data_IF_279566887626
#
_entry.id   IF_279566887626
#
_cell.length_a   1.000
_cell.length_b   1.000
_cell.length_c   1.000
_cell.angle_alpha   90.00
_cell.angle_beta   90.00
_cell.angle_gamma   90.00
#
_symmetry.space_group_name_H-M   'P 1'
#
loop_
_entity.id
_entity.type
_entity.pdbx_description
1 polymer ?
#
# COMPACT_ATOMS: atom_id res chain seq x y z
N UNK A 1 -1.75 -11.23 -11.19
CA UNK A 1 -1.07 -10.49 -10.64
C UNK A 1 -1.35 -9.17 -11.08
N UNK A 2 -1.01 -8.12 -9.99
CA UNK A 2 -1.57 -6.59 -10.35
C UNK A 2 0.08 -5.55 -10.69
N UNK A 3 0.58 -6.39 -11.68
CA UNK A 3 1.92 -5.93 -12.31
C UNK A 3 1.59 -4.09 -12.55
N UNK A 4 2.60 -3.54 -11.91
CA UNK A 4 2.75 -2.44 -12.39
C UNK A 4 1.48 -1.26 -11.70
N UNK A 5 0.62 -1.55 -10.29
CA UNK A 5 0.23 -0.93 -9.59
C UNK A 5 1.04 -0.96 -8.52
N UNK A 6 0.75 0.73 -7.90
CA UNK A 6 1.09 0.92 -6.52
C UNK A 6 0.39 0.19 -5.19
N UNK A 7 1.31 -0.35 -4.61
CA UNK A 7 1.17 -1.19 -3.69
C UNK A 7 2.04 -1.32 -2.16
N UNK A 8 1.71 -1.53 -1.08
CA UNK A 8 2.10 -1.92 -0.42
C UNK A 8 2.97 -3.43 0.04
N UNK A 9 4.27 -3.32 0.59
CA UNK A 9 5.03 -4.28 0.00
C UNK A 9 3.93 -5.68 1.23
N UNK A 10 3.76 -6.47 0.53
CA UNK A 10 3.09 -7.65 1.18
C UNK A 10 2.71 -9.06 0.26
N UNK A 11 2.87 -9.98 1.03
CA UNK A 11 2.38 -11.43 0.37
C UNK A 11 1.53 -12.84 1.18
N UNK A 12 2.20 -14.05 0.80
CA UNK A 12 1.39 -14.78 1.97
C UNK A 12 2.38 -15.23 3.21
N UNK A 13 1.16 -15.55 4.31
CA UNK A 13 1.97 -16.04 5.54
C UNK A 13 2.15 -17.31 5.08
N UNK A 14 3.65 -17.54 4.92
CA UNK A 14 4.72 -18.68 5.12
C UNK A 14 4.63 -19.62 6.17
N UNK A 15 4.68 -21.09 5.96
CA UNK A 15 5.01 -21.67 7.24
C UNK A 15 5.90 -21.66 8.13
N UNK A 16 7.03 -20.52 8.01
CA UNK A 16 7.91 -20.02 8.59
C UNK A 16 8.11 -19.07 9.60
N UNK A 17 6.96 -18.29 8.88
CA UNK A 17 6.24 -17.14 9.82
C UNK A 17 5.36 -17.80 10.90
N UNK A 18 4.49 -18.94 10.83
CA UNK A 18 4.21 -19.79 11.73
C UNK A 18 5.05 -19.98 13.21
N UNK A 19 6.56 -20.57 12.52
CA UNK A 19 7.01 -20.83 13.22
C UNK A 19 7.50 -19.65 14.44
N UNK A 20 8.18 -18.50 13.39
CA UNK A 20 8.52 -17.09 13.91
C UNK A 20 7.67 -16.84 15.23
N UNK A 21 6.45 -16.46 14.80
CA UNK A 21 5.26 -16.04 15.14
C UNK A 21 5.00 -16.98 16.72
N UNK A 22 5.25 -18.45 16.79
CA UNK A 22 5.21 -18.99 17.85
C UNK A 22 6.16 -19.07 19.06
N UNK A 23 7.51 -18.80 18.14
CA UNK A 23 9.08 -18.64 19.50
C UNK A 23 9.28 -17.43 20.22
N UNK A 24 8.28 -16.14 19.13
CA UNK A 24 8.93 -14.72 19.50
C UNK A 24 7.40 -14.07 20.51
N UNK A 25 6.03 -15.37 20.22
CA UNK A 25 5.03 -14.33 20.86
C UNK A 25 4.12 -13.54 19.77
N UNK A 26 4.84 -13.26 18.96
CA UNK A 26 4.06 -12.10 17.90
C UNK A 26 3.13 -12.45 16.90
N UNK A 27 1.93 -11.63 16.81
CA UNK A 27 1.35 -12.26 15.77
C UNK A 27 2.19 -12.41 14.37
N UNK A 28 1.40 -13.45 13.78
CA UNK A 28 2.08 -14.20 12.39
C UNK A 28 1.87 -13.22 11.15
N UNK A 29 0.69 -12.06 11.43
CA UNK A 29 0.54 -11.05 9.82
C UNK A 29 1.59 -10.12 10.26
N UNK A 30 2.50 -9.99 11.18
CA UNK A 30 3.39 -9.21 11.95
C UNK A 30 4.52 -9.48 11.25
N UNK A 31 4.74 -10.89 11.99
CA UNK A 31 6.14 -11.40 10.91
C UNK A 31 6.25 -11.35 9.49
N UNK A 32 5.34 -11.92 8.84
CA UNK A 32 5.13 -11.91 7.44
C UNK A 32 5.05 -10.20 6.96
N UNK A 33 4.67 -9.58 7.27
CA UNK A 33 4.44 -8.39 6.90
C UNK A 33 5.81 -7.46 7.13
N UNK A 34 6.49 -7.47 7.85
CA UNK A 34 8.11 -7.33 7.98
C UNK A 34 9.06 -7.88 7.07
N UNK A 35 8.89 -9.18 7.08
CA UNK A 35 9.42 -10.18 5.76
C UNK A 35 9.41 -9.49 4.48
N UNK A 36 8.00 -9.93 4.22
CA UNK A 36 8.18 -9.07 2.56
C UNK A 36 8.41 -7.72 2.51
N UNK A 37 8.63 -6.84 3.61
CA UNK A 37 8.72 -5.62 3.82
C UNK A 37 10.77 -5.46 2.78
N UNK A 38 11.11 -6.66 4.18
CA UNK A 38 12.76 -6.60 3.48
C UNK A 38 13.21 -7.23 1.98
N UNK A 39 12.30 -8.56 1.89
CA UNK A 39 12.62 -8.79 1.03
C UNK A 39 12.21 -8.11 -0.55
N UNK A 40 11.27 -7.26 -0.56
CA UNK A 40 11.02 -6.29 -1.71
C UNK A 40 11.67 -5.30 -1.83
N UNK A 41 11.71 -4.46 -0.42
CA UNK A 41 12.73 -3.40 -0.29
C UNK A 41 14.09 -3.02 0.37
N UNK A 42 14.37 -4.16 0.73
CA UNK A 42 15.66 -4.36 1.49
C UNK A 42 15.37 -3.29 2.82
N UNK A 43 14.36 -3.25 3.48
CA UNK A 43 13.56 -2.60 4.72
C UNK A 43 14.57 -3.38 5.55
N UNK A 44 15.87 -2.32 6.71
CA UNK A 44 15.85 -2.79 7.94
C UNK A 44 15.02 -2.81 8.69
N UNK A 45 14.14 -3.93 9.12
CA UNK A 45 13.06 -4.71 10.29
C UNK A 45 13.78 -3.66 11.67
N UNK A 46 14.35 -3.90 11.61
CA UNK A 46 15.48 -3.33 13.30
C UNK A 46 14.93 -1.47 13.45
N UNK A 47 14.80 -0.75 12.88
CA UNK A 47 14.51 0.23 12.46
C UNK A 47 12.68 0.78 12.33
N UNK A 48 11.32 -0.24 12.60
CA UNK A 48 10.28 -0.04 12.27
C UNK A 48 9.74 -0.59 13.68
N UNK A 49 9.00 -0.36 14.46
CA UNK A 49 8.04 -0.27 15.45
C UNK A 49 6.77 -0.65 14.78
N UNK A 50 6.20 -1.38 15.27
CA UNK A 50 4.81 -2.25 14.44
C UNK A 50 4.37 -1.62 15.99
N UNK A 51 2.84 -0.75 15.32
CA UNK A 51 2.15 0.37 15.77
C UNK A 51 0.70 -0.91 16.38
N UNK A 52 0.25 -1.29 15.32
CA UNK A 52 -0.60 -2.23 14.92
C UNK A 52 -1.39 -3.18 13.49
N UNK A 53 -2.06 -3.91 13.79
CA UNK A 53 -3.00 -4.65 13.01
C UNK A 53 -4.40 -3.69 12.93
N UNK A 54 -4.84 -3.25 11.40
CA UNK A 54 -6.23 -3.23 11.06
C UNK A 54 -6.85 -4.01 10.91
N UNK A 55 -8.01 -3.59 10.60
CA UNK A 55 -9.25 -4.57 10.24
C UNK A 55 -8.55 -5.13 8.98
N UNK A 56 -9.07 -6.08 8.91
CA UNK A 56 -9.11 -7.52 7.56
C UNK A 56 -9.89 -7.22 6.35
N UNK A 57 -9.64 -6.85 5.39
CA UNK A 57 -9.87 -6.71 4.22
C UNK A 57 -10.10 -7.37 3.18
N UNK A 58 -11.41 -8.16 2.47
CA UNK A 58 -11.22 -8.71 1.74
C UNK A 58 -10.61 -8.26 0.26
N UNK A 59 -10.03 -8.93 -0.46
CA UNK A 59 -9.46 -8.30 -1.82
C UNK A 59 -10.44 -8.72 -3.48
N UNK A 60 -11.05 -7.55 -3.62
CA UNK A 60 -12.26 -7.90 -4.39
C UNK A 60 -12.54 -8.42 -5.81
N UNK A 61 -11.14 -9.16 -5.93
CA UNK A 61 -10.48 -9.20 -7.27
C UNK A 61 -10.16 -10.41 -6.85
N UNK A 62 -9.96 -11.67 -5.79
CA UNK A 62 -9.11 -13.14 -5.55
C UNK A 62 -10.58 -13.21 -3.94
N UNK A 63 -9.71 -14.39 -3.81
CA UNK A 63 -10.56 -14.88 -2.34
C UNK A 63 -9.52 -14.37 -1.45
N UNK A 64 -8.55 -13.68 -1.94
CA UNK A 64 -7.42 -13.20 -0.67
C UNK A 64 -7.80 -12.33 0.77
N UNK A 65 -7.96 -11.98 1.79
CA UNK A 65 -8.14 -11.45 2.74
C UNK A 65 -6.95 -10.67 3.35
N UNK A 66 -6.53 -9.66 3.17
CA UNK A 66 -5.44 -9.19 3.60
C UNK A 66 -5.49 -8.14 5.04
N UNK A 67 -4.23 -8.26 5.65
CA UNK A 67 -4.63 -7.55 6.98
C UNK A 67 -3.29 -6.91 6.94
N UNK A 68 -3.64 -5.43 7.00
CA UNK A 68 -2.74 -3.90 6.81
C UNK A 68 -2.15 -4.16 7.94
N UNK A 69 -0.36 -3.87 7.70
CA UNK A 69 0.38 -4.21 9.45
C UNK A 69 0.55 -2.37 9.53
N UNK A 70 0.08 -1.51 10.48
CA UNK A 70 0.91 -0.63 10.50
C UNK A 70 2.44 -0.15 11.29
N UNK A 71 3.36 0.32 10.53
CA UNK A 71 4.26 0.34 11.29
C UNK A 71 4.78 1.93 11.28
N UNK A 72 5.74 2.48 12.56
CA UNK A 72 6.51 3.84 12.33
C UNK A 72 8.13 2.84 12.11
N UNK A 73 8.26 3.80 11.04
CA UNK A 73 9.82 3.94 10.92
C UNK A 73 10.83 4.82 11.23
N UNK A 74 10.81 4.49 12.80
CA UNK A 74 11.60 4.92 13.60
C UNK A 74 12.95 5.40 13.28
N UNK A 75 13.85 4.39 12.80
CA UNK A 75 15.33 4.38 12.47
C UNK A 75 14.89 4.51 10.46
N UNK A 76 15.00 5.86 9.80
CA UNK A 76 14.89 5.27 8.25
C UNK A 76 16.36 4.63 7.90
N UNK A 77 16.25 3.83 6.92
CA UNK A 77 17.41 3.08 6.40
C UNK A 77 17.23 3.63 4.76
N UNK A 78 18.31 3.25 3.69
CA UNK A 78 18.29 2.92 2.81
C UNK A 78 17.63 1.80 2.22
N UNK A 79 16.31 2.75 0.95
CA UNK A 79 15.58 1.35 0.77
C UNK A 79 15.67 1.38 -1.01
N UNK A 80 15.42 0.07 -1.63
CA UNK A 80 15.58 0.13 -3.17
C UNK A 80 14.70 -0.82 -3.29
N UNK A 81 14.46 -1.09 -5.12
CA UNK A 81 13.83 -2.66 -5.40
C UNK A 81 14.93 -3.60 -5.39
N UNK A 82 14.70 -4.78 -4.48
CA UNK A 82 15.54 -5.63 -4.49
C UNK A 82 15.85 -6.92 -5.80
N UNK A 83 14.57 -7.07 -6.57
CA UNK A 83 13.53 -7.79 -7.03
C UNK A 83 13.01 -6.77 -8.49
N UNK A 84 13.81 -6.57 -9.57
CA UNK A 84 13.04 -5.87 -10.56
C UNK A 84 11.88 -6.26 -10.80
N UNK A 85 12.17 -7.87 -11.80
CA UNK A 85 10.84 -8.60 -11.90
C UNK A 85 9.41 -8.14 -10.89
N UNK A 86 9.95 -8.03 -9.64
CA UNK A 86 8.85 -7.69 -8.89
C UNK A 86 8.20 -6.35 -8.84
N UNK A 87 9.33 -5.24 -8.67
CA UNK A 87 8.81 -3.99 -8.56
C UNK A 87 9.59 -3.10 -9.31
N UNK A 88 9.44 -2.06 -9.99
CA UNK A 88 9.95 -1.04 -10.90
C UNK A 88 9.98 -0.10 -10.20
N UNK A 89 9.80 0.63 -8.65
CA UNK A 89 10.00 1.63 -8.30
C UNK A 89 9.60 1.42 -6.65
N UNK A 90 10.07 2.12 -6.23
CA UNK A 90 9.64 2.38 -4.73
C UNK A 90 10.01 3.91 -3.95
N UNK A 91 8.72 4.32 -3.54
CA UNK A 91 8.82 5.40 -3.40
C UNK A 91 7.98 5.81 -1.59
N UNK A 92 8.82 6.95 -1.68
CA UNK A 92 8.11 7.45 -0.08
C UNK A 92 7.56 8.67 -0.88
N UNK A 93 6.04 8.41 -0.18
CA UNK A 93 4.82 9.49 -0.43
C UNK A 93 4.88 10.59 0.91
N UNK A 94 4.83 12.04 0.60
CA UNK A 94 4.10 12.70 1.95
C UNK A 94 2.96 12.65 2.09
N UNK A 95 2.45 12.28 3.41
CA UNK A 95 1.00 12.08 3.59
C UNK A 95 0.46 13.54 3.20
N UNK A 96 0.78 14.45 2.96
CA UNK A 96 0.16 15.58 2.84
C UNK A 96 -0.20 15.92 1.55
N UNK A 97 0.37 15.16 0.66
CA UNK A 97 0.09 15.31 -0.89
C UNK A 97 -0.64 14.16 -0.75
N UNK A 98 -1.14 13.12 -0.40
CA UNK A 98 -2.31 12.26 -0.24
C UNK A 98 -3.10 13.19 0.44
N UNK A 99 -3.44 13.63 1.20
CA UNK A 99 -4.46 14.27 2.37
C UNK A 99 -5.05 15.73 1.07
N UNK A 100 -4.11 16.11 0.01
CA UNK A 100 -4.14 16.90 -0.77
C UNK A 100 -5.45 16.99 -1.53
N UNK A 101 -6.69 17.80 -1.40
CA UNK A 101 -7.78 17.51 -2.33
C UNK A 101 -7.62 17.28 -3.98
N UNK A 102 -6.71 18.52 -4.11
CA UNK A 102 -6.63 18.52 -5.44
C UNK A 102 -5.68 17.60 -6.03
N UNK A 103 -5.33 16.52 -5.51
CA UNK A 103 -4.11 15.64 -5.77
C UNK A 103 -5.61 13.98 -5.68
N UNK A 104 -7.13 14.31 -5.22
CA UNK A 104 -8.01 13.42 -5.25
C UNK A 104 -8.90 12.79 -6.30
N UNK A 105 -9.46 11.90 -6.90
CA UNK A 105 -10.62 11.61 -7.36
C UNK A 105 -11.38 10.28 -7.02
N UNK A 106 -12.19 9.84 -7.49
CA UNK A 106 -12.70 8.44 -7.87
C UNK A 106 -12.04 7.74 -8.96
N UNK A 107 -11.36 6.65 -8.96
CA UNK A 107 -11.13 6.16 -9.68
C UNK A 107 -11.94 4.51 -10.63
N UNK A 108 -11.99 4.32 -11.63
CA UNK A 108 -13.06 3.41 -11.84
C UNK A 108 -12.66 2.50 -12.79
N UNK A 109 -13.13 1.34 -12.42
CA UNK A 109 -12.55 -0.07 -13.58
C UNK A 109 -13.93 -0.16 -14.02
N UNK A 110 -14.29 -0.62 -14.94
CA UNK A 110 -15.32 -1.23 -15.98
C UNK A 110 -15.26 -2.61 -16.28
N UNK A 111 -15.96 -3.93 -15.77
CA UNK A 111 -15.98 -5.31 -15.95
C UNK A 111 -17.20 -5.69 -16.37
N UNK A 112 -17.75 -5.60 -17.22
CA UNK A 112 -19.08 -6.19 -18.33
C UNK A 112 -19.77 -5.33 -17.82
N UNK A 113 -20.73 -5.24 -17.14
CA UNK A 113 -21.94 -4.61 -16.88
C UNK A 113 -21.56 -3.69 -15.55
N UNK A 114 -20.62 -3.85 -14.58
CA UNK A 114 -20.22 -3.85 -13.26
C UNK A 114 -19.18 -2.43 -13.66
N UNK A 115 -19.26 -1.29 -12.67
CA UNK A 115 -18.47 -0.78 -12.56
C UNK A 115 -17.75 -0.67 -11.02
N UNK A 116 -16.71 -0.53 -10.76
CA UNK A 116 -15.99 -0.74 -9.42
C UNK A 116 -15.33 0.42 -9.58
N UNK A 117 -15.63 1.24 -8.23
CA UNK A 117 -15.23 2.30 -7.95
C UNK A 117 -14.26 2.78 -6.34
N UNK A 118 -13.48 3.18 -6.31
CA UNK A 118 -12.33 3.19 -5.39
C UNK A 118 -12.11 4.70 -5.49
N UNK A 119 -11.69 5.03 -4.25
CA UNK A 119 -10.96 6.55 -3.74
C UNK A 119 -9.50 5.99 -4.87
N UNK A 120 -8.76 7.78 -5.56
CA UNK A 120 -7.54 7.29 -5.81
C UNK A 120 -6.91 8.86 -5.85
N UNK A 121 -5.40 8.44 -5.71
CA UNK A 121 -4.52 9.45 -5.17
C UNK A 121 -3.07 10.03 -6.11
N UNK A 122 -3.33 11.14 -6.90
CA UNK A 122 -2.35 11.65 -7.88
C UNK A 122 -0.98 11.71 -7.60
N UNK A 123 0.27 10.83 -7.73
CA UNK A 123 1.34 10.86 -6.66
C UNK A 123 2.29 11.61 -8.19
N UNK A 124 3.00 12.57 -7.21
CA UNK A 124 4.25 13.06 -7.97
C UNK A 124 5.47 13.26 -6.94
N UNK A 125 6.00 11.95 -7.43
CA UNK A 125 7.37 11.62 -7.04
C UNK A 125 8.62 12.25 -8.10
N UNK A 126 9.65 12.91 -6.42
CA UNK A 126 10.82 13.31 -7.27
C UNK A 126 12.07 12.86 -6.60
N UNK A 127 12.36 11.57 -7.51
CA UNK A 127 13.52 11.00 -6.98
C UNK A 127 15.27 11.98 -7.64
N UNK A 128 16.23 11.14 -7.14
CA UNK A 128 17.44 11.79 -7.90
C UNK A 128 17.57 12.22 -8.84
N UNK A 129 16.83 10.70 -9.72
CA UNK A 129 16.84 10.80 -11.05
C UNK A 129 15.60 10.97 -11.81
N UNK A 130 14.68 10.87 -11.63
CA UNK A 130 13.47 11.21 -12.56
C UNK A 130 12.33 11.70 -11.76
N UNK A 131 11.66 12.58 -12.23
CA UNK A 131 10.12 12.75 -11.70
C UNK A 131 8.79 11.75 -12.49
N UNK A 132 8.25 10.94 -11.70
CA UNK A 132 7.84 9.76 -11.74
C UNK A 132 6.32 9.99 -11.40
N UNK A 133 5.62 10.61 -12.20
CA UNK A 133 3.92 10.14 -11.76
C UNK A 133 3.26 8.85 -11.96
N UNK A 134 2.20 8.90 -10.48
CA UNK A 134 1.69 7.56 -10.74
C UNK A 134 0.46 7.98 -10.19
N UNK A 135 -0.96 6.98 -10.36
CA UNK A 135 -1.89 6.94 -9.47
C UNK A 135 -2.42 6.15 -8.65
N UNK A 136 -2.28 6.21 -7.34
CA UNK A 136 -2.37 5.07 -6.14
C UNK A 136 -3.67 5.07 -6.49
N UNK A 137 -4.71 3.56 -6.43
CA UNK A 137 -6.09 4.04 -6.26
C UNK A 137 -6.32 1.99 -6.01
N UNK A 138 -7.39 1.30 -6.78
CA UNK A 138 -7.55 -0.03 -5.74
C UNK A 138 -7.75 0.10 -4.17
N UNK A 139 -7.17 -1.23 -4.12
CA UNK A 139 -7.17 -1.57 -2.85
C UNK A 139 -5.73 -0.89 -1.61
N UNK A 140 -5.00 -0.45 -2.39
CA UNK A 140 -4.14 0.32 -1.87
C UNK A 140 -4.62 1.90 -1.32
N UNK A 141 -5.78 2.23 -2.18
CA UNK A 141 -5.91 3.76 -1.88
C UNK A 141 -7.18 3.32 -0.72
N UNK A 142 -7.73 2.51 -1.08
CA UNK A 142 -8.98 1.83 0.00
C UNK A 142 -8.58 1.92 1.49
N UNK A 143 -6.72 1.32 1.49
CA UNK A 143 -6.34 1.37 2.78
C UNK A 143 -6.20 2.61 3.23
N UNK A 144 -5.61 3.59 2.36
CA UNK A 144 -4.94 4.26 2.91
C UNK A 144 -6.13 5.94 3.81
N UNK A 145 -7.26 5.45 2.68
CA UNK A 145 -8.30 6.39 2.95
C UNK A 145 -9.20 5.79 4.40
N UNK A 146 -9.27 4.54 4.48
CA UNK A 146 -9.92 3.64 5.98
C UNK A 146 -8.84 4.63 6.89
N UNK A 147 -7.05 4.42 6.54
CA UNK A 147 -6.49 5.24 7.92
C UNK A 147 -6.88 6.73 8.17
N UNK A 148 -6.49 7.52 6.83
CA UNK A 148 -6.97 8.79 6.68
C UNK A 148 -8.37 9.09 7.98
N UNK A 149 -9.13 8.57 7.09
CA UNK A 149 -10.83 8.75 7.90
C UNK A 149 -11.01 8.16 9.58
N UNK A 150 -10.14 7.00 9.96
CA UNK A 150 -9.95 6.95 11.24
C UNK A 150 -9.01 7.92 12.39
N UNK A 151 -8.01 8.11 11.19
CA UNK A 151 -7.21 9.73 12.28
C UNK A 151 -7.90 10.96 12.23
N UNK A 152 -9.10 10.73 11.59
CA UNK A 152 -9.32 11.98 11.43
C UNK A 152 -8.55 13.37 10.75
N UNK A 153 -7.86 12.66 9.98
CA UNK A 153 -7.06 13.56 8.76
C UNK A 153 -7.19 13.99 7.49
N UNK A 154 -8.63 13.08 7.14
CA UNK A 154 -9.50 13.55 5.57
C UNK A 154 -9.64 15.25 5.85
N UNK A 155 -9.18 15.46 4.78
CA UNK A 155 -9.28 17.14 4.29
C UNK A 155 -10.48 16.38 3.23
N UNK A 156 -11.89 17.34 3.18
CA UNK A 156 -12.81 17.01 2.47
C UNK A 156 -12.69 17.53 0.88
N UNK A 157 -12.90 16.77 0.11
CA UNK A 157 -12.47 16.15 -1.57
C UNK A 157 -13.59 16.12 -2.58
N UNK A 158 -13.77 16.14 -3.73
CA UNK A 158 -14.85 15.44 -4.47
C UNK A 158 -15.05 14.52 -4.82
N UNK A 159 -16.03 13.62 -4.52
CA UNK A 159 -15.65 12.42 -5.00
C UNK A 159 -16.41 11.92 -6.03
N UNK A 160 -16.76 13.33 -7.12
CA UNK A 160 -18.01 13.49 -7.93
C UNK A 160 -17.00 13.16 -9.37
N UNK A 161 -15.63 13.74 -9.21
CA UNK A 161 -14.61 13.61 -10.13
C UNK A 161 -14.16 12.34 -10.39
N UNK A 162 -14.87 11.40 -11.20
CA UNK A 162 -14.74 10.20 -11.76
C UNK A 162 -13.68 10.13 -12.91
N UNK A 163 -12.22 9.16 -12.62
CA UNK A 163 -11.22 8.80 -13.72
C UNK A 163 -11.86 7.50 -14.28
N UNK A 164 -11.13 7.10 -15.14
CA UNK A 164 -10.89 5.71 -15.76
C UNK A 164 -9.74 5.36 -14.98
N UNK A 165 -9.32 4.29 -14.00
CA UNK A 165 -8.35 3.90 -13.83
C UNK A 165 -7.25 3.45 -14.46
N UNK A 166 -5.82 3.63 -14.11
CA UNK A 166 -4.52 3.29 -15.15
C UNK A 166 -4.78 1.82 -15.54
N UNK A 167 -4.53 1.53 -16.92
CA UNK A 167 -4.52 0.51 -17.49
C UNK A 167 -3.16 -0.62 -16.77
N UNK A 168 -3.82 -1.62 -16.62
CA UNK A 168 -2.34 -2.64 -15.91
C UNK A 168 -1.66 -3.16 -17.42
N UNK A 169 -0.26 -2.58 -16.78
CA UNK A 169 0.75 -2.76 -17.83
C UNK A 169 0.86 -3.96 -17.61
#
# INVERSE_FOLDING_TARGET
SHAGQPAFPGGKIDPEDYALSRQQGVPVGRIAALREAVEETGLDPAGVEILGELPTLPLAVSDFRVTPVLGWWASPTRVGVVDTNESALIARVPVRDLLNPANRHTAYVKRGRITHKTPAFEVVHSGSDARVEFTVWGFTAIVLDKIFDALTWTVPWDASVLKPAPASV
#
